data_IF_999083749698
#
_entry.id   IF_999083749698
#
_cell.length_a   1.000
_cell.length_b   1.000
_cell.length_c   1.000
_cell.angle_alpha   90.00
_cell.angle_beta   90.00
_cell.angle_gamma   90.00
#
_symmetry.space_group_name_H-M   'P 1'
#
loop_
_entity.id
_entity.type
_entity.pdbx_description
1 polymer ?
#
# COMPACT_ATOMS: atom_id res chain seq x y z
N UNK A 1 28.84 -36.51 -21.03
CA UNK A 1 27.31 -36.44 -20.68
C UNK A 1 27.15 -35.54 -18.94
N UNK A 2 28.10 -35.74 -17.57
CA UNK A 2 27.66 -35.42 -17.02
C UNK A 2 28.15 -33.83 -16.25
N UNK A 3 28.62 -33.03 -17.28
CA UNK A 3 28.58 -31.71 -17.31
C UNK A 3 27.26 -31.27 -17.76
N UNK A 4 26.31 -31.46 -18.85
CA UNK A 4 25.73 -31.50 -19.62
C UNK A 4 24.19 -31.21 -18.20
N UNK A 5 24.02 -32.42 -17.85
CA UNK A 5 23.12 -32.68 -16.70
C UNK A 5 23.72 -31.69 -15.95
N UNK A 6 24.67 -31.14 -14.90
CA UNK A 6 24.60 -30.14 -13.63
C UNK A 6 24.11 -28.93 -14.15
N UNK A 7 25.09 -28.57 -15.94
CA UNK A 7 24.04 -27.52 -16.13
C UNK A 7 22.31 -27.16 -16.56
N UNK A 8 21.65 -28.06 -16.79
CA UNK A 8 20.31 -28.20 -16.72
C UNK A 8 19.96 -28.01 -15.60
N UNK A 9 20.09 -29.04 -14.50
CA UNK A 9 19.91 -29.14 -13.10
C UNK A 9 20.13 -27.41 -12.86
N UNK A 10 20.89 -26.78 -13.17
CA UNK A 10 21.47 -25.86 -12.34
C UNK A 10 20.53 -24.49 -12.87
N UNK A 11 20.22 -24.49 -13.94
CA UNK A 11 19.18 -23.78 -14.73
C UNK A 11 18.14 -23.78 -14.71
N UNK A 12 17.59 -25.24 -14.35
CA UNK A 12 16.33 -25.28 -14.02
C UNK A 12 16.05 -24.91 -12.82
N UNK A 13 16.79 -25.25 -11.26
CA UNK A 13 16.68 -24.15 -10.24
C UNK A 13 16.54 -23.03 -10.21
N UNK A 14 17.20 -22.05 -11.18
CA UNK A 14 17.60 -20.73 -11.45
C UNK A 14 16.06 -20.23 -11.68
N UNK A 15 15.31 -20.73 -13.03
CA UNK A 15 13.81 -20.73 -13.60
C UNK A 15 12.79 -20.71 -12.13
N UNK A 16 12.99 -21.76 -11.35
CA UNK A 16 12.23 -21.81 -10.47
C UNK A 16 12.75 -21.03 -9.26
N UNK A 17 13.30 -20.66 -9.04
CA UNK A 17 13.56 -19.46 -7.74
C UNK A 17 13.38 -18.47 -8.31
N UNK A 18 13.08 -18.17 -9.80
CA UNK A 18 13.03 -16.74 -10.12
C UNK A 18 11.60 -16.44 -10.35
N UNK A 19 10.77 -17.24 -10.17
CA UNK A 19 9.15 -16.51 -10.03
C UNK A 19 9.36 -15.76 -8.88
N UNK A 20 9.25 -14.52 -9.91
CA UNK A 20 8.78 -12.79 -8.93
C UNK A 20 7.83 -12.92 -8.17
N UNK A 21 7.72 -12.87 -6.79
CA UNK A 21 6.46 -12.64 -5.70
C UNK A 21 6.44 -10.85 -6.02
N UNK A 22 5.24 -11.33 -6.88
CA UNK A 22 4.67 -9.86 -7.05
C UNK A 22 4.44 -8.97 -5.42
N UNK A 23 5.36 -8.01 -4.90
CA UNK A 23 4.60 -6.95 -3.60
C UNK A 23 3.29 -7.29 -3.94
N UNK A 24 2.38 -8.29 -2.85
CA UNK A 24 1.08 -7.70 -2.13
C UNK A 24 0.69 -6.51 -1.96
N UNK A 25 0.65 -5.38 -2.76
CA UNK A 25 0.47 -4.15 -2.11
C UNK A 25 -1.08 -3.90 -1.21
N UNK A 26 -0.59 -4.57 -0.29
CA UNK A 26 -1.73 -4.59 1.41
C UNK A 26 -1.72 -3.46 2.14
N UNK A 27 -0.72 -2.44 1.15
CA UNK A 27 -1.34 -0.93 1.59
C UNK A 27 -2.94 -0.50 1.56
N UNK A 28 -3.75 -0.91 2.23
CA UNK A 28 -5.08 -0.38 2.70
C UNK A 28 -4.76 0.54 2.51
N UNK A 29 -5.45 1.67 1.82
CA UNK A 29 -5.13 2.85 2.01
C UNK A 29 -5.76 3.40 3.39
N UNK A 30 -4.86 4.04 4.43
CA UNK A 30 -5.15 4.26 5.60
C UNK A 30 -5.69 5.34 5.52
N UNK A 31 -7.14 5.78 6.25
CA UNK A 31 -7.83 6.85 6.45
C UNK A 31 -6.84 7.90 7.28
N UNK A 32 -7.24 8.94 6.64
CA UNK A 32 -6.01 10.21 7.66
C UNK A 32 -7.04 10.72 8.62
N UNK A 33 -7.25 9.91 9.75
CA UNK A 33 -8.29 10.36 11.09
C UNK A 33 -7.69 11.28 11.34
N UNK A 34 -6.18 12.12 11.63
CA UNK A 34 -6.20 13.35 11.89
C UNK A 34 -6.14 14.37 11.11
N UNK A 35 -6.25 14.35 10.06
CA UNK A 35 -6.53 15.25 8.97
C UNK A 35 -8.17 15.32 9.51
N UNK A 36 -8.95 14.18 9.39
CA UNK A 36 -10.26 14.21 9.62
C UNK A 36 -10.66 14.64 11.00
N UNK A 37 -9.77 14.62 12.01
CA UNK A 37 -10.28 15.37 13.19
C UNK A 37 -10.54 16.88 13.39
N UNK A 38 -9.35 17.31 12.93
CA UNK A 38 -9.07 18.62 12.90
C UNK A 38 -10.21 19.29 11.92
N UNK A 39 -10.59 19.18 10.83
CA UNK A 39 -11.73 19.17 9.85
C UNK A 39 -13.27 19.18 10.94
N UNK A 40 -13.16 18.18 10.90
CA UNK A 40 -14.22 18.34 12.62
C UNK A 40 -14.21 19.27 13.82
N UNK A 41 -13.37 19.63 14.12
CA UNK A 41 -13.17 20.05 15.40
C UNK A 41 -13.27 22.08 14.33
N UNK A 42 -12.76 22.32 13.09
CA UNK A 42 -13.00 23.45 12.98
C UNK A 42 -14.40 23.89 12.77
N UNK A 43 -15.02 23.17 11.96
CA UNK A 43 -16.39 22.71 11.72
C UNK A 43 -17.56 22.85 13.17
N UNK A 44 -16.91 22.58 14.12
CA UNK A 44 -17.74 22.32 15.55
C UNK A 44 -17.42 23.98 16.28
N UNK A 45 -16.60 24.42 15.92
CA UNK A 45 -16.55 26.55 16.56
C UNK A 45 -17.45 27.09 15.29
N UNK A 46 -17.71 26.61 14.38
CA UNK A 46 -18.77 27.51 13.55
C UNK A 46 -20.22 27.66 14.49
N UNK A 47 -21.24 28.61 14.46
CA UNK A 47 -22.22 28.96 14.87
C UNK A 47 -23.12 27.97 13.98
N UNK A 48 -23.31 27.54 13.09
CA UNK A 48 -24.17 26.72 12.32
C UNK A 48 -23.98 25.24 12.61
N UNK A 49 -22.81 24.81 13.42
CA UNK A 49 -22.49 23.61 13.79
C UNK A 49 -22.82 22.02 12.79
N UNK A 50 -22.62 22.60 11.45
CA UNK A 50 -23.04 21.36 10.64
C UNK A 50 -22.41 20.15 10.48
N UNK A 51 -23.58 19.30 10.32
CA UNK A 51 -23.26 17.59 10.58
C UNK A 51 -22.30 17.33 8.98
N UNK A 52 -21.33 16.70 9.43
CA UNK A 52 -20.36 16.66 8.28
C UNK A 52 -20.50 15.03 7.72
N UNK A 53 -20.47 14.97 6.74
CA UNK A 53 -20.80 13.40 5.80
C UNK A 53 -19.08 13.26 5.11
N UNK A 54 -18.63 12.11 5.44
CA UNK A 54 -17.18 11.87 4.10
C UNK A 54 -17.91 11.06 3.00
N UNK A 55 -17.86 11.27 1.82
CA UNK A 55 -18.00 10.65 1.12
C UNK A 55 -16.93 9.84 0.47
N UNK A 56 -15.72 10.20 0.22
CA UNK A 56 -14.44 10.13 0.16
C UNK A 56 -13.27 10.29 1.50
N UNK A 57 -13.44 10.22 2.10
CA UNK A 57 -12.44 10.52 3.22
C UNK A 57 -10.95 10.26 2.97
N UNK A 58 -10.28 11.37 3.41
CA UNK A 58 -8.85 11.65 2.77
C UNK A 58 -7.97 10.72 3.49
N UNK A 59 -7.51 9.81 2.62
CA UNK A 59 -5.93 9.11 2.78
C UNK A 59 -4.64 9.05 3.53
N UNK A 60 -4.37 8.54 4.37
CA UNK A 60 -2.67 8.36 4.25
C UNK A 60 -2.07 8.96 3.16
N UNK A 61 -1.11 10.04 2.67
CA UNK A 61 -0.04 9.68 1.94
C UNK A 61 1.03 8.56 2.43
N UNK A 62 0.97 8.20 1.02
CA UNK A 62 2.56 7.28 1.07
C UNK A 62 3.74 7.79 1.14
N UNK A 63 5.04 7.34 2.13
CA UNK A 63 5.86 7.95 2.07
C UNK A 63 6.72 8.06 0.26
N UNK A 64 6.37 8.67 -0.40
CA UNK A 64 6.95 8.63 -1.74
C UNK A 64 8.38 7.47 -1.47
N UNK A 65 8.12 6.31 -2.28
CA UNK A 65 9.47 6.14 -2.19
C UNK A 65 10.84 6.98 -2.75
N UNK A 66 11.55 6.91 -2.20
CA UNK A 66 12.59 8.50 -2.84
C UNK A 66 13.44 7.44 -3.87
#
# INVERSE_FOLDING_TARGET
>A
MKMRNKILGLLSLLVVTGCSTTPHQTTRAQVDENYINQVEAAAKKNSLSPRIYWVNPPLKKEPAEQ
#
